data_IF_998406744448
#
_entry.id   IF_998406744448
#
_cell.length_a   1.000
_cell.length_b   1.000
_cell.length_c   1.000
_cell.angle_alpha   90.00
_cell.angle_beta   90.00
_cell.angle_gamma   90.00
#
_symmetry.space_group_name_H-M   'P 1'
#
loop_
_entity.id
_entity.type
_entity.pdbx_description
1 polymer ?
#
# COMPACT_ATOMS: atom_id res chain seq x y z
N UNK A 1 -9.74 1.29 -8.93
CA UNK A 1 -8.91 0.10 -9.56
C UNK A 1 -9.24 -1.19 -8.92
N UNK A 2 -8.27 -2.17 -8.90
CA UNK A 2 -8.75 -3.68 -8.31
C UNK A 2 -7.72 -4.11 -8.32
N UNK A 3 -7.56 -4.85 -7.10
CA UNK A 3 -5.86 -5.81 -6.74
C UNK A 3 -5.82 -7.48 -7.68
N UNK A 4 -4.34 -6.85 -8.05
CA UNK A 4 -4.41 -8.40 -8.75
C UNK A 4 -3.46 -8.75 -8.35
N UNK A 5 -4.07 -9.75 -7.21
CA UNK A 5 -3.40 -10.28 -6.01
C UNK A 5 -2.78 -11.71 -6.30
N UNK A 6 -1.57 -12.79 -5.72
CA UNK A 6 -0.71 -13.70 -5.76
C UNK A 6 0.63 -13.79 -5.11
N UNK A 7 0.93 -12.33 -5.29
CA UNK A 7 2.29 -12.18 -5.20
C UNK A 7 2.60 -12.30 -3.39
N UNK A 8 1.17 -12.07 -2.73
CA UNK A 8 0.81 -11.99 -1.42
C UNK A 8 0.18 -13.00 -0.65
N UNK A 9 -0.02 -14.21 -1.43
CA UNK A 9 -0.68 -15.33 -0.93
C UNK A 9 0.51 -15.95 -0.11
N UNK A 10 0.08 -16.79 0.74
CA UNK A 10 0.47 -17.35 2.25
C UNK A 10 1.23 -15.91 3.45
N UNK A 11 0.60 -15.07 3.06
CA UNK A 11 1.33 -13.79 4.30
C UNK A 11 0.33 -13.86 5.12
N UNK A 12 0.97 -14.10 6.19
CA UNK A 12 -0.18 -14.11 7.44
C UNK A 12 0.32 -12.80 7.98
N UNK A 13 -1.05 -11.75 9.06
CA UNK A 13 -1.04 -10.97 9.29
C UNK A 13 0.06 -10.55 10.71
N UNK A 14 0.65 -11.55 11.14
CA UNK A 14 2.05 -11.22 12.10
C UNK A 14 3.29 -11.11 11.25
N UNK A 15 3.23 -10.77 9.85
CA UNK A 15 4.28 -10.43 8.83
C UNK A 15 5.15 -11.55 8.25
N UNK A 16 4.50 -12.96 8.79
CA UNK A 16 5.34 -14.02 8.28
C UNK A 16 4.79 -14.53 7.01
N UNK A 17 5.61 -14.74 5.76
CA UNK A 17 5.16 -14.67 4.18
C UNK A 17 6.02 -16.11 3.82
N UNK A 18 5.62 -17.04 4.08
CA UNK A 18 6.38 -18.12 3.24
C UNK A 18 6.62 -18.21 1.79
N UNK A 19 7.83 -17.95 1.10
CA UNK A 19 8.05 -18.14 -0.27
C UNK A 19 7.71 -19.13 -1.69
N UNK A 20 7.08 -20.38 -1.04
CA UNK A 20 6.62 -21.35 -1.52
C UNK A 20 4.89 -21.33 -1.72
N UNK A 21 4.42 -20.47 -1.36
CA UNK A 21 3.15 -19.51 -1.36
C UNK A 21 2.66 -19.21 -2.78
N UNK A 22 3.96 -18.05 -2.87
CA UNK A 22 3.38 -17.24 -3.76
C UNK A 22 2.94 -17.81 -5.11
N UNK A 23 2.08 -17.15 -5.58
CA UNK A 23 1.59 -17.51 -7.13
C UNK A 23 0.91 -15.94 -7.67
N UNK A 24 2.20 -15.53 -7.79
CA UNK A 24 2.19 -14.18 -8.98
C UNK A 24 1.01 -14.60 -10.10
N UNK A 25 0.07 -13.46 -10.24
CA UNK A 25 -0.83 -13.25 -11.52
C UNK A 25 -0.15 -13.20 -13.17
N UNK A 26 0.31 -14.26 -13.40
CA UNK A 26 0.50 -14.04 -14.71
C UNK A 26 0.36 -15.78 -15.28
N UNK A 27 -0.31 -16.14 -16.37
CA UNK A 27 -0.85 -17.53 -16.71
C UNK A 27 1.04 -18.13 -16.54
N UNK A 28 1.49 -17.18 -17.43
CA UNK A 28 3.30 -17.88 -17.63
C UNK A 28 4.14 -18.04 -16.48
N UNK A 29 3.83 -17.72 -15.35
CA UNK A 29 4.47 -17.36 -14.41
C UNK A 29 3.75 -19.32 -13.61
N UNK A 30 2.62 -19.96 -13.75
CA UNK A 30 1.79 -20.67 -13.21
C UNK A 30 0.46 -20.21 -11.89
N UNK A 31 0.37 -18.41 -12.20
CA UNK A 31 -0.56 -17.74 -11.91
C UNK A 31 -1.79 -17.69 -12.25
N UNK A 32 -2.91 -17.07 -12.00
CA UNK A 32 -3.98 -16.31 -12.68
C UNK A 32 -3.48 -15.74 -13.57
N UNK A 33 -4.77 -15.38 -14.70
CA UNK A 33 -4.32 -14.54 -15.66
C UNK A 33 -4.62 -13.17 -15.90
N UNK A 34 -3.67 -12.73 -14.67
CA UNK A 34 -3.83 -10.62 -14.63
C UNK A 34 -3.64 -10.10 -15.43
N UNK A 35 -2.30 -10.64 -16.55
CA UNK A 35 -2.60 -9.53 -17.79
C UNK A 35 -3.71 -9.57 -18.64
N UNK A 36 -4.47 -10.56 -18.77
CA UNK A 36 -5.57 -10.56 -19.85
C UNK A 36 -6.89 -10.14 -18.68
N UNK A 37 -6.71 -10.08 -17.03
CA UNK A 37 -7.77 -9.17 -16.15
C UNK A 37 -7.43 -7.87 -16.68
N UNK A 38 -6.40 -7.46 -16.17
CA UNK A 38 -5.73 -6.12 -16.54
C UNK A 38 -5.90 -5.19 -17.58
N UNK A 39 -6.25 -5.76 -18.60
CA UNK A 39 -6.08 -5.50 -20.23
C UNK A 39 -7.99 -5.27 -20.29
N UNK A 40 -8.44 -6.49 -19.81
CA UNK A 40 -9.88 -6.03 -20.04
C UNK A 40 -10.64 -5.20 -18.66
N UNK A 41 -10.44 -5.00 -17.44
CA UNK A 41 -10.58 -3.90 -16.72
C UNK A 41 -10.35 -2.44 -17.27
N UNK A 42 -9.10 -2.00 -18.19
CA UNK A 42 -8.87 -1.04 -18.76
C UNK A 42 -9.45 -1.20 -19.92
N UNK A 43 -9.54 -1.93 -20.87
CA UNK A 43 -10.62 -1.63 -21.85
C UNK A 43 -11.85 -1.56 -21.97
N UNK A 44 -12.13 -2.55 -21.38
CA UNK A 44 -13.64 -2.22 -21.18
C UNK A 44 -14.45 -1.56 -19.57
N UNK A 45 -13.65 -1.72 -18.90
CA UNK A 45 -14.49 -1.05 -17.31
C UNK A 45 -13.65 -0.38 -17.02
N UNK A 46 -12.96 0.45 -17.68
CA UNK A 46 -12.34 1.90 -17.75
C UNK A 46 -11.65 2.04 -16.49
N UNK A 47 -11.25 1.01 -15.89
CA UNK A 47 -10.26 1.53 -14.45
C UNK A 47 -9.04 1.69 -14.98
N UNK A 48 -8.05 2.29 -14.44
CA UNK A 48 -6.70 2.84 -14.53
C UNK A 48 -6.10 2.50 -12.98
N UNK A 49 -6.45 1.89 -12.09
CA UNK A 49 -5.20 1.67 -11.40
C UNK A 49 -5.06 0.30 -10.89
N UNK A 50 -3.97 -0.51 -11.10
CA UNK A 50 -3.93 -1.75 -10.18
C UNK A 50 -3.57 -1.86 -9.07
N UNK A 51 -3.61 -2.53 -8.26
CA UNK A 51 -2.61 -2.74 -6.66
C UNK A 51 -2.23 -4.32 -6.86
N UNK A 52 -0.84 -4.43 -6.61
CA UNK A 52 -0.37 -5.73 -7.20
C UNK A 52 0.91 -6.23 -5.22
N UNK A 53 -0.28 -6.59 -4.57
CA UNK A 53 0.35 -7.02 -3.64
C UNK A 53 1.39 -8.07 -3.56
N UNK A 54 2.79 -7.82 -2.68
CA UNK A 54 3.90 -8.70 -3.14
C UNK A 54 4.91 -8.74 -1.53
N UNK A 55 4.84 -10.27 -1.10
CA UNK A 55 5.81 -10.30 -0.06
C UNK A 55 7.08 -9.71 0.45
N UNK A 56 7.52 -8.68 1.26
CA UNK A 56 9.29 -8.59 1.26
C UNK A 56 9.66 -9.43 1.51
N UNK A 57 9.48 -10.50 1.78
CA UNK A 57 9.95 -12.07 2.20
C UNK A 57 10.66 -12.74 0.33
N UNK A 58 9.47 -12.42 -0.46
CA UNK A 58 9.69 -12.90 -2.18
C UNK A 58 10.64 -12.32 -2.52
N UNK A 59 10.48 -10.40 -2.24
CA UNK A 59 11.43 -9.50 -2.74
C UNK A 59 12.61 -9.66 -2.84
N UNK A 60 13.14 -9.98 -1.59
CA UNK A 60 14.81 -9.90 -0.83
C UNK A 60 15.16 -11.10 -0.68
N UNK A 61 14.37 -12.53 -0.94
CA UNK A 61 14.46 -13.84 -0.76
C UNK A 61 14.70 -14.62 0.69
N UNK A 62 14.29 -13.69 2.12
CA UNK A 62 14.52 -14.27 2.80
C UNK A 62 15.41 -13.09 3.78
N UNK A 63 15.97 -12.14 2.97
CA UNK A 63 17.12 -11.23 3.97
C UNK A 63 16.64 -9.91 4.01
N UNK A 64 16.37 -9.38 4.90
CA UNK A 64 15.47 -8.34 5.34
C UNK A 64 16.94 -7.55 5.06
N UNK A 65 16.59 -6.17 4.22
CA UNK A 65 17.54 -5.36 4.05
C UNK A 65 18.39 -5.56 2.78
N UNK A 66 18.73 -6.94 2.83
CA UNK A 66 19.35 -7.61 1.67
C UNK A 66 18.92 -7.12 0.10
N UNK A 67 19.14 -7.26 -0.78
CA UNK A 67 19.38 -7.04 -2.35
C UNK A 67 17.99 -7.20 -2.74
N UNK A 68 17.35 -6.73 -3.22
CA UNK A 68 16.31 -7.51 -4.31
C UNK A 68 16.69 -9.14 -5.09
N UNK A 69 16.27 -10.14 -4.79
CA UNK A 69 16.74 -11.10 -5.20
C UNK A 69 16.13 -11.44 -7.09
N UNK A 70 17.38 -11.25 -7.73
CA UNK A 70 17.75 -11.14 -8.77
C UNK A 70 16.29 -11.99 -9.97
N UNK A 71 15.83 -13.15 -8.83
CA UNK A 71 15.26 -13.82 -9.78
C UNK A 71 13.57 -13.69 -9.46
N UNK A 72 13.24 -13.20 -8.21
CA UNK A 72 11.97 -13.63 -7.35
C UNK A 72 11.57 -12.08 -7.81
N UNK A 73 12.32 -10.94 -8.21
CA UNK A 73 12.06 -9.82 -8.35
C UNK A 73 11.80 -9.48 -9.81
N UNK A 74 12.65 -10.25 -10.26
CA UNK A 74 12.64 -10.32 -12.08
C UNK A 74 11.21 -10.86 -12.20
N UNK A 75 10.65 -11.68 -11.69
CA UNK A 75 9.19 -12.51 -11.56
C UNK A 75 8.32 -11.19 -11.39
N UNK A 76 7.95 -10.53 -10.38
CA UNK A 76 7.39 -9.62 -10.29
C UNK A 76 7.25 -8.44 -10.95
N UNK A 77 8.27 -7.76 -11.28
CA UNK A 77 8.75 -7.08 -12.20
C UNK A 77 8.00 -7.22 -13.10
N UNK A 78 7.61 -8.23 -14.32
CA UNK A 78 7.08 -8.99 -15.57
C UNK A 78 5.81 -8.27 -15.14
N UNK A 79 4.89 -8.52 -13.56
CA UNK A 79 3.71 -8.23 -13.03
C UNK A 79 4.05 -6.76 -13.58
N UNK A 80 4.49 -6.42 -12.78
CA UNK A 80 4.38 -4.79 -12.72
C UNK A 80 4.58 -3.93 -14.14
N UNK A 81 5.24 -4.48 -15.07
CA UNK A 81 5.78 -4.33 -16.52
C UNK A 81 4.51 -4.76 -17.57
N UNK A 82 3.74 -5.91 -17.31
CA UNK A 82 2.64 -5.88 -17.90
C UNK A 82 1.21 -4.86 -16.96
N UNK A 83 1.09 -4.76 -16.18
CA UNK A 83 0.98 -3.59 -15.53
C UNK A 83 0.73 -2.41 -16.18
N UNK A 84 2.26 -1.95 -16.53
CA UNK A 84 2.51 -0.27 -16.65
C UNK A 84 2.03 -0.30 -18.13
N UNK A 85 2.01 -1.47 -19.30
CA UNK A 85 1.85 -1.56 -20.57
C UNK A 85 0.50 -1.20 -21.00
N UNK A 86 -0.47 -1.47 -19.94
CA UNK A 86 -1.93 -0.91 -20.19
C UNK A 86 -2.39 0.24 -19.97
N UNK A 87 -1.17 1.39 -19.45
CA UNK A 87 -1.49 2.54 -19.31
C UNK A 87 -2.28 3.07 -17.87
N UNK A 88 -2.30 2.22 -16.89
CA UNK A 88 -2.51 2.40 -15.68
C UNK A 88 -1.70 2.88 -14.78
N UNK A 89 -1.96 3.42 -13.77
CA UNK A 89 -1.46 3.46 -12.52
C UNK A 89 -0.96 1.91 -11.94
N UNK A 90 0.28 1.64 -11.78
CA UNK A 90 0.71 0.46 -11.20
C UNK A 90 1.36 0.65 -9.65
N UNK A 91 0.44 -0.29 -8.71
CA UNK A 91 0.55 -0.14 -7.34
C UNK A 91 1.94 -0.64 -6.64
N UNK A 92 2.78 -0.47 -6.60
CA UNK A 92 3.60 -1.63 -5.32
C UNK A 92 3.14 -2.12 -3.49
N UNK A 93 2.35 -2.66 -3.70
CA UNK A 93 2.22 -2.91 -2.43
C UNK A 93 3.17 -3.98 -1.20
N UNK A 94 3.24 -3.17 -0.49
CA UNK A 94 4.53 -4.70 0.43
C UNK A 94 3.54 -4.96 1.47
N UNK A 95 3.04 -6.53 1.50
CA UNK A 95 2.37 -6.95 1.99
C UNK A 95 2.44 -7.65 2.87
N UNK A 96 2.89 -6.89 4.10
CA UNK A 96 3.80 -7.19 5.67
C UNK A 96 3.04 -6.64 6.89
N UNK A 97 2.46 -5.79 7.01
CA UNK A 97 1.22 -5.51 8.33
C UNK A 97 2.48 -5.00 9.14
N UNK A 98 3.41 -3.82 8.83
CA UNK A 98 4.57 -3.57 9.28
C UNK A 98 5.63 -4.53 9.88
N UNK A 99 5.75 -5.83 9.83
CA UNK A 99 6.29 -6.78 10.38
C UNK A 99 6.97 -7.74 9.62
N UNK A 100 8.07 -8.44 9.89
CA UNK A 100 8.55 -9.46 9.62
C UNK A 100 8.71 -10.60 10.55
N UNK A 101 8.28 -11.54 10.41
CA UNK A 101 8.18 -12.63 11.28
C UNK A 101 7.58 -12.96 12.55
N UNK A 102 6.61 -11.71 12.66
CA UNK A 102 6.31 -11.04 13.87
C UNK A 102 6.94 -10.58 14.58
N UNK A 103 8.46 -9.62 14.42
CA UNK A 103 9.07 -8.27 14.62
C UNK A 103 8.11 -7.27 14.09
N UNK A 104 8.22 -6.27 14.59
CA UNK A 104 7.57 -4.79 14.09
C UNK A 104 8.64 -4.13 13.74
N UNK A 105 8.44 -3.42 12.37
CA UNK A 105 9.71 -2.59 11.81
C UNK A 105 9.38 -1.52 12.47
N UNK A 106 11.13 -1.40 12.81
CA UNK A 106 11.44 0.21 13.98
C UNK A 106 11.32 -0.25 15.26
N UNK A 107 10.19 -1.48 15.90
CA UNK A 107 9.82 -1.42 17.08
C UNK A 107 10.07 -2.75 17.45
N UNK A 108 11.16 -3.58 17.50
CA UNK A 108 11.98 -5.12 17.57
C UNK A 108 11.51 -5.46 16.81
N UNK A 109 11.56 -5.63 15.53
CA UNK A 109 11.56 -6.34 14.21
C UNK A 109 12.88 -5.66 13.37
N UNK A 110 12.91 -5.66 12.12
CA UNK A 110 13.95 -5.09 11.40
C UNK A 110 13.77 -3.59 11.43
N UNK A 111 14.66 -3.24 11.59
CA UNK A 111 15.05 -1.78 11.45
C UNK A 111 14.99 -0.92 10.50
N UNK A 112 14.95 0.61 10.89
CA UNK A 112 14.45 1.56 9.53
C UNK A 112 14.97 1.20 8.65
N UNK A 113 16.47 0.89 8.82
CA UNK A 113 17.57 1.27 7.32
C UNK A 113 17.28 -0.29 6.69
N UNK A 114 16.63 -1.36 6.85
CA UNK A 114 16.38 -2.34 6.08
C UNK A 114 15.28 -2.17 5.79
N UNK A 115 13.98 -1.71 6.31
CA UNK A 115 13.15 -1.25 5.25
C UNK A 115 13.26 0.17 4.35
N UNK A 116 14.36 0.60 4.62
CA UNK A 116 14.72 2.34 3.53
C UNK A 116 15.59 1.10 2.61
N UNK A 117 16.50 0.35 3.13
CA UNK A 117 16.69 -0.74 1.80
C UNK A 117 16.01 -0.81 0.86
N UNK A 118 14.62 -1.69 1.09
CA UNK A 118 14.12 -2.60 0.04
C UNK A 118 13.79 -1.34 -0.75
N UNK A 119 12.95 -0.38 0.10
CA UNK A 119 12.39 1.14 -0.79
C UNK A 119 13.49 2.17 -1.54
N UNK A 120 14.32 2.31 -0.88
CA UNK A 120 15.69 3.10 -1.90
C UNK A 120 15.73 1.80 -3.39
N UNK A 121 15.60 0.37 -3.41
CA UNK A 121 15.99 -0.27 -4.50
C UNK A 121 14.64 -0.32 -5.54
N UNK A 122 13.78 -0.32 -4.73
CA UNK A 122 12.47 -0.56 -5.76
C UNK A 122 12.22 0.80 -6.48
N UNK A 123 12.26 1.96 -5.81
CA UNK A 123 12.25 3.44 -6.13
C UNK A 123 13.79 3.68 -7.08
N UNK A 124 15.06 3.11 -7.37
CA UNK A 124 15.86 3.47 -8.00
C UNK A 124 15.28 2.00 -9.60
N UNK A 125 14.95 1.34 -9.50
CA UNK A 125 14.24 0.17 -10.23
C UNK A 125 13.31 0.98 -11.13
N UNK A 126 12.33 2.35 -10.47
CA UNK A 126 10.47 2.24 -10.78
C UNK A 126 10.75 4.15 -11.27
N UNK A 127 12.00 4.29 -10.63
CA UNK A 127 11.66 5.94 -10.87
C UNK A 127 11.49 6.85 -12.15
N UNK A 128 11.35 6.37 -13.35
CA UNK A 128 11.21 6.90 -14.38
C UNK A 128 10.03 6.48 -14.97
N UNK A 129 9.15 6.01 -14.38
CA UNK A 129 7.46 5.70 -14.58
C UNK A 129 6.77 6.32 -13.60
N UNK A 130 6.14 7.50 -13.90
CA UNK A 130 5.36 8.34 -13.04
C UNK A 130 4.04 7.59 -12.98
N UNK A 131 3.85 6.59 -13.44
CA UNK A 131 2.76 5.58 -13.08
C UNK A 131 2.64 4.81 -12.10
N UNK A 132 3.94 4.66 -11.44
CA UNK A 132 3.87 3.41 -10.56
C UNK A 132 3.94 4.23 -8.93
N UNK A 133 3.19 3.69 -8.39
CA UNK A 133 2.63 4.07 -7.18
C UNK A 133 3.61 3.26 -6.02
N UNK A 134 3.46 3.91 -4.90
CA UNK A 134 4.66 3.10 -3.81
C UNK A 134 3.62 3.07 -2.33
N UNK A 135 3.46 2.17 -2.40
CA UNK A 135 2.32 1.98 -1.07
C UNK A 135 2.97 0.74 -0.31
N UNK A 136 3.82 2.00 1.17
CA UNK A 136 5.35 1.77 1.95
C UNK A 136 4.70 0.45 2.80
N UNK A 137 3.18 0.15 2.92
CA UNK A 137 2.93 -1.25 3.92
C UNK A 137 1.65 -1.69 3.91
N UNK A 138 1.16 -2.67 3.59
CA UNK A 138 -0.55 -2.62 3.86
C UNK A 138 -0.56 -3.25 5.03
N UNK A 139 -1.44 -2.50 5.72
CA UNK A 139 -2.01 -2.45 7.17
C UNK A 139 -1.52 -3.11 8.38
N UNK A 140 -0.61 -1.58 8.52
CA UNK A 140 -0.20 -1.95 10.08
C UNK A 140 -0.95 -1.97 11.11
N UNK A 141 -0.76 -2.93 12.03
CA UNK A 141 -1.47 -3.27 13.47
C UNK A 141 -0.93 -3.12 14.68
N UNK A 142 -1.51 -3.55 15.66
CA UNK A 142 -0.79 -2.85 17.28
C UNK A 142 0.66 -2.72 17.17
N UNK A 143 0.68 -1.44 16.80
CA UNK A 143 1.93 -0.82 16.58
C UNK A 143 1.97 0.80 17.79
N UNK A 144 3.56 1.22 18.17
CA UNK A 144 3.38 2.54 18.46
C UNK A 144 3.30 3.53 17.16
N UNK A 145 1.97 4.20 16.70
CA UNK A 145 1.80 4.85 15.23
C UNK A 145 2.92 6.16 15.16
N UNK A 146 3.35 6.57 16.50
CA UNK A 146 4.18 8.38 16.14
C UNK A 146 5.37 7.12 15.59
N UNK A 147 6.05 6.07 16.48
CA UNK A 147 7.03 5.49 16.01
C UNK A 147 7.14 5.02 14.11
N UNK A 148 6.22 4.41 13.96
CA UNK A 148 5.61 3.70 12.63
C UNK A 148 6.17 5.38 11.86
N UNK A 149 5.16 6.39 12.03
CA UNK A 149 5.49 7.72 11.23
C UNK A 149 6.56 8.17 10.81
N UNK A 150 7.89 8.26 11.70
CA UNK A 150 8.65 8.32 11.79
C UNK A 150 9.82 7.42 10.67
N UNK A 151 9.26 6.01 10.44
CA UNK A 151 9.93 5.09 9.83
C UNK A 151 9.03 5.16 8.50
N UNK A 152 8.13 5.69 8.21
CA UNK A 152 7.31 5.94 7.11
C UNK A 152 8.20 7.48 6.84
N UNK A 153 8.41 8.14 6.84
CA UNK A 153 8.98 9.66 7.41
C UNK A 153 10.35 9.19 6.45
N UNK A 154 10.91 8.42 6.93
CA UNK A 154 12.74 7.75 6.38
C UNK A 154 12.35 7.14 5.20
N UNK A 155 11.12 6.51 5.15
CA UNK A 155 11.08 5.65 3.34
C UNK A 155 10.66 6.77 2.79
N UNK A 156 9.67 7.61 2.76
CA UNK A 156 9.61 8.81 1.49
C UNK A 156 11.04 9.76 1.78
N UNK A 157 11.73 9.97 2.51
CA UNK A 157 13.16 10.64 2.19
C UNK A 157 13.68 9.87 1.49
N UNK A 158 14.15 8.59 1.26
CA UNK A 158 15.02 7.48 0.49
C UNK A 158 14.29 7.82 -0.99
N UNK A 159 13.04 7.17 -1.02
CA UNK A 159 12.31 7.18 -2.27
C UNK A 159 12.95 7.94 -2.69
N UNK A 160 12.45 9.97 -2.38
CA UNK A 160 12.87 10.96 -3.28
C UNK A 160 14.22 11.09 -3.29
N UNK A 161 15.10 10.72 -2.16
CA UNK A 161 16.69 10.78 -2.58
C UNK A 161 16.84 10.00 -3.85
N UNK A 162 16.14 8.45 -3.66
CA UNK A 162 16.56 7.79 -5.07
C UNK A 162 15.95 8.35 -6.51
N UNK A 163 15.43 8.93 -6.52
CA UNK A 163 15.09 10.23 -7.71
C UNK A 163 13.99 9.34 -7.97
N UNK A 164 12.83 9.35 -7.19
CA UNK A 164 11.56 8.64 -7.55
C UNK A 164 10.92 10.11 -7.23
N UNK A 165 10.60 11.10 -8.09
CA UNK A 165 10.73 12.58 -7.92
C UNK A 165 8.86 12.73 -7.77
N UNK A 166 7.93 11.57 -9.05
CA UNK A 166 6.92 12.04 -9.55
C UNK A 166 5.55 11.65 -8.67
N UNK A 167 6.70 10.31 -8.60
CA UNK A 167 5.41 9.19 -8.27
C UNK A 167 4.52 9.50 -6.91
N UNK A 168 3.23 8.98 -6.55
CA UNK A 168 2.34 9.25 -5.70
C UNK A 168 3.01 7.89 -4.68
N UNK A 169 3.22 8.13 -3.28
CA UNK A 169 3.22 7.87 -1.79
C UNK A 169 2.54 7.14 -1.25
N UNK A 170 1.48 6.02 -0.96
CA UNK A 170 0.68 6.16 0.37
C UNK A 170 1.64 5.97 1.46
N UNK A 171 0.57 6.19 2.89
CA UNK A 171 0.78 6.50 3.97
C UNK A 171 0.15 5.63 5.02
N UNK A 172 0.58 4.65 5.04
CA UNK A 172 -0.54 3.50 6.13
C UNK A 172 -0.18 3.72 7.35
N UNK A 173 -1.60 3.57 7.80
CA UNK A 173 -2.31 3.78 9.37
C UNK A 173 -2.16 2.66 10.39
N UNK A 174 -1.75 2.30 11.84
CA UNK A 174 -2.18 1.39 12.75
C UNK A 174 -3.77 1.04 12.56
N UNK A 175 -3.82 -0.09 13.31
CA UNK A 175 -5.08 -1.12 13.20
C UNK A 175 -5.79 -1.05 11.70
N UNK A 176 -4.70 -1.71 10.90
CA UNK A 176 -5.26 -2.24 9.81
C UNK A 176 -5.97 -0.94 8.53
N UNK A 177 -4.68 -0.06 8.70
CA UNK A 177 -5.46 1.26 7.96
C UNK A 177 -6.77 1.62 7.95
N UNK A 178 -7.62 1.00 9.16
CA UNK A 178 -8.99 1.16 9.18
C UNK A 178 -9.61 3.03 9.00
N UNK A 179 -10.39 2.66 7.87
CA UNK A 179 -11.05 4.36 7.55
C UNK A 179 -11.94 4.71 9.21
N UNK A 180 -12.59 2.96 9.80
CA UNK A 180 -13.15 3.95 11.06
C UNK A 180 -12.34 4.21 12.27
N UNK A 181 -10.82 3.82 12.06
CA UNK A 181 -9.91 4.00 13.33
C UNK A 181 -8.70 5.00 13.05
N UNK A 182 -8.71 5.57 11.33
CA UNK A 182 -7.66 6.19 11.04
C UNK A 182 -7.69 7.74 11.87
N UNK A 183 -8.46 8.21 12.36
CA UNK A 183 -8.56 9.67 13.09
C UNK A 183 -8.44 9.56 14.50
N UNK A 184 -9.34 8.64 15.20
CA UNK A 184 -9.45 8.23 16.21
C UNK A 184 -7.97 7.85 17.06
N UNK A 185 -7.11 6.97 16.23
CA UNK A 185 -5.94 6.38 16.34
C UNK A 185 -4.88 7.56 16.57
N UNK A 186 -4.56 8.21 16.05
CA UNK A 186 -3.85 9.43 15.74
C UNK A 186 -3.04 9.18 14.77
N UNK A 187 -3.24 7.93 13.66
CA UNK A 187 -2.59 7.59 12.39
C UNK A 187 -2.88 9.31 11.14
N UNK A 188 -4.21 9.48 11.52
CA UNK A 188 -4.32 10.23 10.22
C UNK A 188 -3.37 11.70 10.83
N UNK A 189 -3.23 12.20 11.87
CA UNK A 189 -2.43 13.42 12.50
C UNK A 189 -0.71 13.51 12.47
N UNK A 190 -0.42 11.83 12.76
CA UNK A 190 1.02 11.22 12.49
C UNK A 190 1.37 11.32 11.22
N UNK A 191 0.26 10.81 10.06
CA UNK A 191 0.79 10.15 8.77
C UNK A 191 0.47 11.46 7.93
N UNK A 192 0.03 12.79 8.27
CA UNK A 192 -0.72 14.31 7.90
C UNK A 192 0.54 15.18 7.93
N UNK A 193 1.75 14.82 8.99
CA UNK A 193 2.79 15.46 9.19
C UNK A 193 3.88 15.00 8.32
N UNK A 194 3.80 13.95 7.65
CA UNK A 194 5.04 13.09 7.16
C UNK A 194 5.39 14.46 5.53
N UNK A 195 6.13 14.69 5.72
CA UNK A 195 6.63 15.74 4.00
C UNK A 195 7.86 14.97 3.49
N UNK A 196 8.20 15.40 1.95
CA UNK A 196 8.97 15.17 1.38
C UNK A 196 10.28 16.36 1.66
N UNK A 197 11.72 16.11 1.26
CA UNK A 197 12.76 16.71 1.83
C UNK A 197 12.55 17.75 1.21
N UNK A 198 11.96 18.38 0.41
CA UNK A 198 11.52 19.84 0.37
C UNK A 198 10.12 20.12 1.25
N UNK A 199 10.01 19.77 2.14
CA UNK A 199 9.35 20.41 2.62
C UNK A 199 7.61 20.13 2.72
N UNK A 200 7.25 19.92 1.28
CA UNK A 200 6.27 19.93 0.19
C UNK A 200 5.34 18.07 1.28
N UNK A 201 3.70 18.58 0.71
CA UNK A 201 3.45 16.81 1.14
C UNK A 201 2.65 16.73 -0.40
N UNK A 202 3.45 17.11 -1.27
CA UNK A 202 3.46 16.76 -2.62
C UNK A 202 3.52 15.47 -3.00
N UNK A 203 1.83 14.48 -3.87
CA UNK A 203 2.15 13.75 -3.74
C UNK A 203 2.15 12.10 -2.74
N UNK A 204 1.98 12.81 -1.40
CA UNK A 204 1.52 11.94 -0.47
C UNK A 204 0.31 11.95 0.24
N UNK A 205 -0.04 10.61 -0.04
CA UNK A 205 -1.58 10.59 0.27
C UNK A 205 -1.65 9.57 1.52
N UNK A 206 -2.91 9.92 2.06
CA UNK A 206 -3.21 9.00 3.13
C UNK A 206 -3.63 7.53 2.76
N UNK A 207 -2.96 6.45 3.26
CA UNK A 207 -3.95 5.40 2.68
C UNK A 207 -4.80 4.51 3.66
N UNK A 208 -6.35 4.05 3.63
CA UNK A 208 -7.17 3.72 3.88
C UNK A 208 -7.66 2.66 3.68
N UNK A 209 -8.26 1.50 4.66
CA UNK A 209 -9.09 0.25 4.13
C UNK A 209 -10.37 0.73 5.00
N UNK A 210 -11.55 -0.45 4.18
CA UNK A 210 -12.55 -0.60 4.88
C UNK A 210 -12.95 -2.07 4.22
N UNK A 211 -13.42 -2.65 5.43
CA UNK A 211 -14.28 -3.80 5.14
C UNK A 211 -16.13 -3.92 5.53
N UNK A 212 -16.99 -4.34 4.88
CA UNK A 212 -18.60 -4.39 5.54
C UNK A 212 -19.00 -5.17 6.36
N UNK A 213 -18.48 -7.05 6.65
CA UNK A 213 -18.57 -7.24 7.27
C UNK A 213 -18.35 -7.44 9.01
N UNK A 214 -19.08 -7.51 9.33
CA UNK A 214 -19.06 -7.35 11.57
C UNK A 214 -17.91 -6.91 12.34
N UNK A 215 -16.83 -7.58 11.44
CA UNK A 215 -15.60 -7.10 12.28
C UNK A 215 -14.58 -6.42 11.17
N UNK A 216 -15.21 -6.27 10.28
CA UNK A 216 -14.03 -5.54 9.31
C UNK A 216 -12.68 -6.47 8.75
N UNK A 217 -13.07 -7.53 8.49
CA UNK A 217 -12.01 -8.26 8.03
C UNK A 217 -11.85 -8.54 6.83
N UNK A 218 -13.02 -8.15 6.35
CA UNK A 218 -13.32 -8.77 4.29
C UNK A 218 -13.40 -10.34 4.74
N UNK A 219 -14.01 -11.00 5.41
CA UNK A 219 -14.08 -12.64 5.39
C UNK A 219 -14.85 -12.84 5.93
N UNK A 220 -16.18 -12.33 5.59
CA UNK A 220 -18.02 -12.96 5.76
C UNK A 220 -18.18 -12.60 5.02
N UNK A 221 -19.58 -13.22 4.38
CA UNK A 221 -20.19 -13.01 3.37
C UNK A 221 -21.25 -12.33 3.17
N UNK A 222 -21.29 -11.70 4.80
CA UNK A 222 -22.79 -10.86 5.42
C UNK A 222 -21.77 -9.04 5.17
N UNK A 223 -22.45 -8.54 4.83
CA UNK A 223 -22.94 -6.93 4.81
C UNK A 223 -23.15 -6.33 6.03
N UNK A 224 -22.81 -5.71 6.93
CA UNK A 224 -23.74 -5.03 8.47
C UNK A 224 -23.22 -3.73 8.25
N UNK A 225 -22.85 -3.21 7.53
CA UNK A 225 -22.87 -1.43 7.50
C UNK A 225 -22.33 -0.92 5.76
N UNK A 226 -22.78 0.44 5.67
CA UNK A 226 -22.11 1.09 4.31
C UNK A 226 -20.92 1.69 4.30
N UNK A 227 -20.33 1.94 6.17
CA UNK A 227 -19.07 2.83 5.88
C UNK A 227 -19.59 3.87 5.89
N UNK A 228 -20.52 4.39 5.68
CA UNK A 228 -20.60 5.79 4.89
C UNK A 228 -20.35 7.04 6.29
N UNK A 229 -20.42 6.23 7.53
CA UNK A 229 -20.06 7.68 8.67
C UNK A 229 -18.29 7.30 9.03
N UNK A 230 -18.17 6.02 8.30
CA UNK A 230 -16.47 6.05 8.81
C UNK A 230 -15.32 7.29 7.76
N UNK A 231 -16.32 6.50 6.37
CA UNK A 231 -15.52 7.45 5.61
C UNK A 231 -16.12 8.91 5.40
N UNK A 232 -16.87 9.57 6.15
CA UNK A 232 -17.40 11.21 6.82
C UNK A 232 -16.19 11.47 7.27
N UNK A 233 -15.74 10.95 8.09
CA UNK A 233 -14.76 11.57 9.09
C UNK A 233 -13.52 11.36 8.58
N UNK A 234 -12.96 10.62 7.87
CA UNK A 234 -11.94 10.91 7.16
C UNK A 234 -11.98 11.69 5.89
N UNK A 235 -13.24 11.80 4.94
CA UNK A 235 -12.96 12.80 4.29
C UNK A 235 -12.94 14.43 5.16
N UNK A 236 -13.65 14.86 5.81
CA UNK A 236 -13.57 16.07 6.91
C UNK A 236 -12.18 16.30 7.35
N UNK A 237 -11.49 15.18 8.42
CA UNK A 237 -10.11 15.21 8.31
C UNK A 237 -9.29 15.72 7.02
N UNK A 238 -9.03 15.08 5.89
CA UNK A 238 -8.38 15.27 4.71
C UNK A 238 -8.50 16.73 4.72
N UNK A 239 -10.10 17.35 4.06
CA UNK A 239 -10.34 18.52 4.00
C UNK A 239 -9.88 19.61 4.79
N UNK A 240 -10.18 19.44 6.64
CA UNK A 240 -9.55 19.89 7.12
C UNK A 240 -7.91 20.16 7.34
N UNK A 241 -7.31 19.11 6.39
CA UNK A 241 -5.65 19.42 6.63
C UNK A 241 -5.06 19.77 5.26
N UNK A 242 -6.05 19.80 3.97
CA UNK A 242 -5.63 19.83 2.90
C UNK A 242 -5.07 19.20 2.17
N UNK A 243 -5.17 17.53 2.90
CA UNK A 243 -4.37 16.04 2.17
C UNK A 243 -5.48 15.64 1.39
N UNK A 244 -4.71 14.57 0.74
CA UNK A 244 -5.61 13.72 0.14
C UNK A 244 -5.49 12.35 0.61
N UNK A 245 -6.74 11.26 0.25
CA UNK A 245 -6.45 9.71 0.60
C UNK A 245 -6.96 8.85 -0.57
N UNK A 246 -6.38 7.68 -0.35
CA UNK A 246 -7.13 6.71 -1.18
C UNK A 246 -7.58 5.54 -0.62
N UNK A 247 -8.54 5.21 -0.85
CA UNK A 247 -9.30 3.50 -0.43
C UNK A 247 -9.12 2.91 -1.14
N UNK A 248 -7.55 2.41 -0.62
CA UNK A 248 -6.34 1.24 -1.51
C UNK A 248 -6.71 -0.53 -1.15
N UNK A 249 -7.68 -0.59 -0.58
CA UNK A 249 -8.23 -1.71 -0.14
C UNK A 249 -9.99 -1.47 0.59
N UNK A 250 -11.24 -2.29 -0.18
CA UNK A 250 -12.34 -2.41 0.14
C UNK A 250 -12.91 -3.63 -0.76
N UNK A 251 -13.99 -4.49 0.29
CA UNK A 251 -14.53 -5.39 -0.52
C UNK A 251 -15.62 -5.67 0.04
N UNK A 252 -16.39 -6.57 -0.73
CA UNK A 252 -17.59 -7.19 -0.14
C UNK A 252 -17.98 -8.29 -0.67
N UNK A 253 -18.90 -9.16 -0.33
CA UNK A 253 -19.45 -10.54 -0.94
C UNK A 253 -20.35 -10.61 -2.33
N UNK A 254 -21.10 -10.92 -2.59
CA UNK A 254 -22.06 -11.01 -3.65
C UNK A 254 -23.43 -11.52 -3.00
N UNK A 255 -23.46 -11.49 -1.76
CA UNK A 255 -24.53 -11.61 -0.92
C UNK A 255 -25.49 -10.41 -0.96
N UNK A 256 -26.44 -10.70 -0.90
CA UNK A 256 -27.76 -9.83 -1.31
C UNK A 256 -28.21 -8.51 -0.62
N UNK A 257 -27.12 -8.90 0.63
CA UNK A 257 -26.92 -7.78 1.99
C UNK A 257 -25.94 -6.71 1.13
N UNK A 258 -24.80 -6.95 0.73
CA UNK A 258 -23.75 -6.58 0.40
C UNK A 258 -23.73 -5.28 -1.12
N UNK A 259 -24.48 -5.53 -1.73
CA UNK A 259 -24.92 -4.71 -3.37
C UNK A 259 -25.75 -3.53 -2.52
N UNK A 260 -26.70 -3.30 -1.32
CA UNK A 260 -26.93 -2.00 -1.07
C UNK A 260 -25.66 -1.30 -0.36
N UNK A 261 -25.31 -1.89 1.06
CA UNK A 261 -24.26 -1.29 1.18
C UNK A 261 -22.88 -1.20 0.95
N UNK A 262 -22.64 -1.58 -0.01
CA UNK A 262 -21.04 -1.66 -0.52
C UNK A 262 -21.44 -0.29 -1.51
N UNK A 263 -22.82 -0.13 -2.11
CA UNK A 263 -22.90 0.36 -3.39
C UNK A 263 -22.89 2.31 -3.15
N UNK A 264 -23.55 2.17 -1.47
CA UNK A 264 -23.97 3.38 -0.96
C UNK A 264 -22.48 3.61 -0.38
N UNK A 265 -21.13 2.91 -0.04
CA UNK A 265 -19.92 3.23 0.56
C UNK A 265 -19.43 3.50 -0.85
N UNK A 266 -19.19 2.96 -1.70
CA UNK A 266 -18.72 3.62 -2.64
C UNK A 266 -19.05 4.82 -3.58
N UNK A 267 -20.45 4.56 -3.50
CA UNK A 267 -20.79 6.40 -3.97
C UNK A 267 -20.81 7.62 -3.16
N UNK A 268 -20.62 7.26 -1.94
CA UNK A 268 -19.55 8.27 -0.89
C UNK A 268 -18.84 8.71 -1.10
N UNK A 269 -17.61 7.88 -1.34
CA UNK A 269 -16.62 8.02 -1.55
C UNK A 269 -16.15 8.89 -2.49
N UNK A 270 -17.07 8.29 -3.97
CA UNK A 270 -16.97 8.79 -5.43
C UNK A 270 -17.37 10.40 -5.05
N UNK A 271 -18.56 10.63 -4.94
CA UNK A 271 -18.78 12.25 -4.50
C UNK A 271 -18.01 13.27 -3.48
N UNK A 272 -17.00 12.80 -2.80
CA UNK A 272 -15.91 13.19 -2.01
C UNK A 272 -14.81 13.11 -2.74
N UNK A 273 -14.91 12.87 -4.46
CA UNK A 273 -13.83 13.21 -5.13
C UNK A 273 -12.82 14.67 -5.15
N UNK A 274 -12.90 15.31 -4.16
CA UNK A 274 -12.60 16.50 -3.64
C UNK A 274 -11.13 16.19 -2.60
N UNK A 275 -11.49 14.72 -1.87
CA UNK A 275 -10.45 14.48 -1.28
C UNK A 275 -10.07 13.00 -0.75
N UNK A 276 -10.63 12.31 -1.64
CA UNK A 276 -10.39 10.47 -2.02
C UNK A 276 -9.98 10.60 -3.70
N UNK A 277 -9.42 10.26 -3.39
CA UNK A 277 -8.72 10.56 -5.38
C UNK A 277 -9.20 8.69 -5.99
N UNK A 278 -9.65 8.26 -5.24
CA UNK A 278 -9.80 6.78 -5.79
C UNK A 278 -10.32 5.57 -4.65
N UNK A 279 -10.34 4.51 -5.57
CA UNK A 279 -10.68 3.31 -4.88
C UNK A 279 -10.40 1.94 -5.39
N UNK A 280 -9.54 1.40 -4.57
CA UNK A 280 -9.49 -0.50 -4.91
C UNK A 280 -9.73 -1.37 -4.67
N UNK A 281 -10.70 -2.17 -5.37
CA UNK A 281 -11.21 -3.17 -4.70
C UNK A 281 -10.61 -4.47 -4.88
N UNK A 282 -10.50 -4.90 -3.72
CA UNK A 282 -10.15 -6.13 -2.90
C UNK A 282 -11.42 -7.55 -3.54
N UNK A 283 -10.95 -8.86 -4.42
CA UNK A 283 -10.06 -8.45 -5.32
C UNK A 283 -9.83 -9.51 -6.43
N UNK A 284 -8.91 -9.52 -7.43
CA UNK A 284 -8.91 -10.30 -8.31
C UNK A 284 -7.38 -10.83 -8.45
N UNK A 285 -6.89 -11.18 -9.91
CA UNK A 285 -5.57 -11.71 -10.35
C UNK A 285 -5.40 -13.35 -10.01
N UNK A 286 -5.04 -14.07 -8.90
CA UNK A 286 -4.63 -15.19 -8.89
C UNK A 286 -5.66 -15.77 -7.85
N UNK A 287 -6.88 -15.17 -7.48
CA UNK A 287 -8.30 -15.71 -6.74
C UNK A 287 -8.88 -16.00 -7.80
N UNK A 288 -9.38 -17.54 -7.10
CA UNK A 288 -10.65 -17.89 -8.38
C UNK A 288 -11.95 -16.60 -7.98
N UNK A 289 -12.10 -17.36 -9.05
CA UNK A 289 -13.87 -16.53 -9.20
C UNK A 289 -15.21 -16.69 -7.91
N UNK A 290 -15.10 -17.75 -7.29
CA UNK A 290 -15.40 -18.40 -6.14
C UNK A 290 -14.69 -18.12 -4.46
N UNK A 291 -13.76 -17.29 -4.91
CA UNK A 291 -13.45 -16.88 -3.57
C UNK A 291 -14.70 -15.43 -3.05
N UNK A 292 -15.15 -15.73 -1.50
CA UNK A 292 -15.91 -14.70 -1.42
C UNK A 292 -15.95 -13.13 -1.53
N UNK A 293 -14.65 -12.62 -1.72
CA UNK A 293 -14.51 -11.27 -2.21
C UNK A 293 -14.46 -10.87 -3.36
N UNK A 294 -14.61 -12.46 -4.53
CA UNK A 294 -13.49 -11.77 -5.90
C UNK A 294 -14.59 -10.84 -6.36
N UNK A 295 -13.35 -10.05 -7.25
CA UNK A 295 -13.88 -9.30 -8.57
C UNK A 295 -12.76 -9.96 -9.73
N UNK A 296 -12.12 -11.23 -9.43
CA UNK A 296 -12.14 -11.98 -10.70
C UNK A 296 -13.04 -11.77 -11.82
N UNK A 297 -12.73 -11.49 -13.33
CA UNK A 297 -13.68 -11.20 -14.08
C UNK A 297 -13.60 -12.92 -14.43
N UNK A 298 -14.71 -13.38 -14.95
CA UNK A 298 -15.00 -15.13 -15.71
C UNK A 298 -14.13 -14.91 -16.92
N UNK A 299 -13.78 -15.83 -17.60
CA UNK A 299 -12.67 -15.89 -18.62
C UNK A 299 -13.97 -16.48 -19.84
N UNK A 300 -14.30 -15.90 -20.71
CA UNK A 300 -15.29 -16.39 -21.59
C UNK A 300 -14.22 -17.89 -22.67
N UNK A 301 -15.35 -18.51 -23.44
CA UNK A 301 -14.86 -19.48 -24.26
C UNK A 301 -14.09 -19.22 -25.47
N UNK A 302 -14.85 -17.62 -25.85
CA UNK A 302 -13.80 -16.83 -26.89
C UNK A 302 -12.94 -15.79 -26.41
N UNK A 303 -12.38 -15.94 -24.99
CA UNK A 303 -11.28 -15.63 -25.03
C UNK A 303 -11.59 -13.72 -24.00
N UNK A 304 -12.74 -13.83 -24.16
CA UNK A 304 -12.97 -12.23 -23.48
C UNK A 304 -13.33 -12.35 -21.77
N UNK A 305 -13.86 -11.36 -21.19
CA UNK A 305 -14.14 -11.27 -19.99
C UNK A 305 -15.00 -10.85 -19.63
N UNK A 306 -15.72 -11.32 -18.41
CA UNK A 306 -17.47 -11.29 -17.78
C UNK A 306 -17.03 -10.87 -16.43
N UNK A 307 -17.21 -9.49 -16.09
CA UNK A 307 -17.55 -9.44 -14.65
C UNK A 307 -18.33 -9.61 -13.87
N UNK A 308 -18.25 -10.21 -12.58
CA UNK A 308 -19.57 -10.03 -11.79
C UNK A 308 -20.05 -9.18 -11.37
N UNK A 309 -21.68 -9.74 -10.70
CA UNK A 309 -22.74 -8.48 -10.64
C UNK A 309 -22.11 -7.51 -9.70
N UNK A 310 -21.32 -7.61 -8.77
CA UNK A 310 -21.07 -6.79 -7.70
C UNK A 310 -19.76 -5.45 -8.06
N UNK A 311 -19.04 -6.33 -9.19
CA UNK A 311 -18.05 -5.16 -9.72
C UNK A 311 -18.34 -4.20 -10.64
N UNK A 312 -19.37 -4.70 -11.36
CA UNK A 312 -20.26 -3.69 -12.23
C UNK A 312 -21.44 -2.82 -11.16
N UNK A 313 -22.26 -3.53 -10.68
CA UNK A 313 -23.19 -2.83 -9.80
C UNK A 313 -22.25 -1.42 -8.63
N UNK A 314 -21.46 -1.86 -8.23
CA UNK A 314 -21.12 -1.53 -6.97
C UNK A 314 -19.79 -0.50 -7.20
N UNK A 315 -18.82 -1.01 -8.21
CA UNK A 315 -17.26 -0.67 -8.09
C UNK A 315 -17.73 0.61 -9.86
N UNK A 316 -18.07 -0.15 -10.63
CA UNK A 316 -18.44 0.74 -12.12
C UNK A 316 -19.38 1.53 -11.73
N UNK A 317 -20.42 1.11 -11.50
CA UNK A 317 -21.54 1.81 -12.03
C UNK A 317 -21.64 3.08 -11.02
N UNK A 318 -21.44 2.95 -9.64
CA UNK A 318 -20.89 3.91 -8.91
C UNK A 318 -20.10 4.94 -9.26
N UNK A 319 -18.97 4.51 -9.63
CA UNK A 319 -17.79 5.68 -10.28
C UNK A 319 -18.93 6.26 -11.53
N UNK A 320 -19.34 6.13 -12.42
CA UNK A 320 -19.83 5.95 -14.07
C UNK A 320 -21.43 6.83 -13.37
N UNK A 321 -22.02 6.75 -12.54
CA UNK A 321 -23.55 7.39 -12.02
C UNK A 321 -22.77 8.16 -11.21
N UNK A 322 -21.65 8.89 -10.36
CA UNK A 322 -21.16 9.47 -9.64
C UNK A 322 -21.20 11.10 -10.86
N UNK A 323 -22.38 11.66 -10.42
CA UNK A 323 -21.95 13.54 -10.71
C UNK A 323 -20.97 13.78 -10.40
N UNK A 324 -19.50 14.39 -11.63
CA UNK A 324 -18.65 14.77 -10.90
C UNK A 324 -18.77 16.27 -10.47
N UNK A 325 -19.33 16.11 -9.27
CA UNK A 325 -19.60 17.84 -8.56
C UNK A 325 -18.25 18.41 -7.83
N UNK A 326 -17.37 18.22 -8.92
CA UNK A 326 -16.31 19.32 -9.08
C UNK A 326 -16.57 20.67 -9.11
N UNK A 327 -17.54 21.12 -7.97
CA UNK A 327 -17.44 22.66 -8.04
C UNK A 327 -16.30 23.00 -8.16
N UNK A 328 -15.95 24.00 -8.63
CA UNK A 328 -14.58 24.81 -8.64
C UNK A 328 -14.57 25.52 -7.94
N UNK A 329 -13.41 26.12 -6.95
CA UNK A 329 -13.47 26.65 -6.15
C UNK A 329 -13.58 28.32 -6.44
N UNK A 330 -15.16 28.98 -6.13
CA UNK A 330 -15.83 29.75 -6.29
C UNK A 330 -13.89 30.73 -6.54
N UNK A 331 -13.43 31.81 -7.51
CA UNK A 331 -13.06 32.28 -7.37
C UNK A 331 -12.95 33.65 -6.88
N UNK A 332 -12.55 34.18 -5.27
CA UNK A 332 -12.99 35.46 -5.09
C UNK A 332 -12.45 36.35 -6.13
N UNK A 333 -13.84 36.89 -6.52
CA UNK A 333 -13.41 37.78 -7.24
C UNK A 333 -12.47 39.15 -6.23
N UNK A 334 -11.06 39.31 -6.79
CA UNK A 334 -10.74 40.43 -6.46
C UNK A 334 -11.18 41.57 -6.88
N UNK A 335 -11.87 42.39 -6.30
CA UNK A 335 -12.61 43.78 -6.54
C UNK A 335 -11.12 44.52 -6.83
N UNK A 336 -11.18 44.86 -8.74
CA UNK A 336 -9.86 45.93 -8.81
C UNK A 336 -9.93 47.12 -8.42
N UNK A 337 -10.08 47.70 -7.81
CA UNK A 337 -10.02 49.15 -7.71
C UNK A 337 -9.37 49.89 -8.60
N UNK A 338 -10.00 50.69 -9.75
CA UNK A 338 -8.74 51.15 -11.10
C UNK A 338 -7.89 52.22 -10.77
N UNK A 339 -6.66 52.53 -10.61
CA UNK A 339 -6.44 53.46 -10.78
C UNK A 339 -6.06 54.54 -12.46
N UNK A 340 -5.63 55.38 -12.49
CA UNK A 340 -6.00 56.06 -13.82
C UNK A 340 -4.66 56.29 -14.49
N UNK A 341 -4.73 55.64 -15.78
CA UNK A 341 -2.85 55.06 -16.58
C UNK A 341 -2.42 57.01 -16.78
N UNK A 342 -0.77 56.85 -16.48
CA UNK A 342 -0.50 57.62 -17.11
C UNK A 342 0.41 57.51 -19.07
N UNK A 343 0.40 57.75 -19.51
CA UNK A 343 0.83 57.46 -20.43
C UNK A 343 2.12 57.63 -21.01
N UNK A 344 2.88 56.51 -21.74
CA UNK A 344 4.14 56.89 -22.42
C UNK A 344 4.60 57.69 -23.06
N UNK A 345 5.76 58.56 -23.32
CA UNK A 345 7.02 59.19 -24.58
C UNK A 345 7.57 58.36 -24.47
N UNK A 346 7.89 58.56 -26.12
CA UNK A 346 9.31 57.43 -26.09
C UNK A 346 10.83 58.04 -26.55
N UNK A 347 11.68 57.55 -26.06
CA UNK A 347 12.82 58.14 -26.98
C UNK A 347 13.65 56.65 -27.42
N UNK A 348 14.73 56.94 -28.34
CA UNK A 348 15.19 56.40 -29.34
C UNK A 348 16.59 55.72 -28.62
N UNK A 349 16.98 54.85 -29.31
CA UNK A 349 18.67 54.58 -29.27
C UNK A 349 20.01 54.74 -29.24
N UNK A 350 21.17 54.65 -28.61
CA UNK A 350 22.44 54.81 -28.77
C UNK A 350 23.02 53.53 -28.21
N UNK A 351 24.05 52.98 -29.25
CA UNK A 351 25.26 51.89 -29.20
C UNK A 351 26.42 52.46 -28.32
N UNK A 352 27.23 50.92 -27.57
CA UNK A 352 28.52 51.45 -27.13
C UNK A 352 29.29 50.05 -26.47
N UNK A 353 29.97 49.11 -27.06
CA UNK A 353 30.79 48.25 -26.61
C UNK A 353 31.98 48.89 -25.72
N UNK A 354 32.34 48.14 -24.71
CA UNK A 354 33.76 47.78 -25.43
C UNK A 354 34.38 46.20 -24.79
N UNK A 355 34.57 45.39 -25.55
CA UNK A 355 36.19 44.51 -25.84
C UNK A 355 36.70 43.79 -24.46
N UNK A 356 37.24 42.39 -24.86
CA UNK A 356 37.73 41.64 -24.23
C UNK A 356 39.12 41.36 -24.01
N UNK A 357 39.94 41.18 -22.92
CA UNK A 357 40.34 40.13 -23.02
C UNK A 357 40.99 39.23 -21.84
N UNK A 358 41.68 37.94 -21.99
CA UNK A 358 41.67 36.87 -20.74
C UNK A 358 43.23 36.76 -20.04
N UNK A 359 42.91 35.93 -18.87
CA UNK A 359 44.09 34.87 -18.14
C UNK A 359 43.63 33.55 -18.09
N UNK A 360 44.45 33.04 -17.95
CA UNK A 360 44.79 31.88 -17.82
C UNK A 360 44.60 30.90 -16.66
N UNK A 361 44.03 29.48 -16.34
CA UNK A 361 44.77 28.60 -15.20
C UNK A 361 46.45 27.96 -15.44
N UNK A 362 46.97 27.42 -14.62
CA UNK A 362 47.77 26.41 -14.62
C UNK A 362 47.13 25.42 -13.70
N UNK A 363 46.84 23.80 -14.21
CA UNK A 363 47.18 22.58 -13.00
C UNK A 363 48.47 22.25 -13.42
N UNK A 364 48.88 21.60 -12.16
CA UNK A 364 49.42 19.90 -12.20
C UNK A 364 50.11 20.08 -10.75
N UNK A 365 49.46 19.11 -9.62
CA UNK A 365 49.99 17.60 -9.10
C UNK A 365 51.54 17.61 -8.66
N UNK A 366 51.75 16.99 -7.29
CA UNK A 366 51.72 15.95 -6.80
C UNK A 366 52.06 16.01 -5.38
N UNK A 367 51.73 14.82 -4.86
CA UNK A 367 52.80 14.19 -3.67
C UNK A 367 53.63 14.86 -2.73
N UNK A 368 53.47 14.63 -1.23
CA UNK A 368 53.74 13.50 -0.53
C UNK A 368 54.05 13.97 1.05
N UNK A 369 53.09 13.55 2.08
CA UNK A 369 53.67 13.00 3.47
C UNK A 369 53.62 14.17 4.26
N UNK A 370 52.63 13.61 5.44
CA UNK A 370 53.03 13.58 6.74
C UNK A 370 53.08 14.43 8.08
N UNK A 371 52.47 14.76 8.85
CA UNK A 371 52.23 14.59 10.37
C UNK A 371 51.14 14.90 11.06
N UNK A 372 50.50 13.85 11.90
CA UNK A 372 49.67 13.38 12.88
C UNK A 372 50.30 14.50 14.29
N UNK A 373 49.88 14.76 15.65
CA UNK A 373 48.50 14.69 15.68
C UNK A 373 48.13 15.36 17.31
N UNK A 374 47.21 15.81 18.15
CA UNK A 374 46.68 14.96 18.57
C UNK A 374 45.06 14.66 19.34
N UNK A 375 44.64 13.91 19.27
CA UNK A 375 43.27 13.03 19.90
C UNK A 375 43.20 13.59 21.02
N UNK A 376 41.74 13.68 21.67
CA UNK A 376 41.61 14.38 22.99
C UNK A 376 40.45 13.15 23.81
N UNK A 377 41.01 12.51 24.35
CA UNK A 377 40.63 11.37 25.03
C UNK A 377 39.68 11.70 26.48
N UNK A 378 38.31 12.31 26.77
CA UNK A 378 37.89 12.53 28.12
C UNK A 378 37.62 11.16 28.81
N UNK A 379 37.92 10.82 30.24
CA UNK A 379 38.02 9.59 31.23
C UNK A 379 37.49 10.87 32.13
N UNK A 380 36.94 9.47 32.87
CA UNK A 380 36.83 9.88 34.38
C UNK A 380 35.51 10.02 34.83
N UNK A 381 35.04 10.06 36.31
CA UNK A 381 34.60 8.43 36.77
C UNK A 381 33.52 8.30 37.69
N UNK A 382 33.34 7.40 38.49
CA UNK A 382 32.48 6.92 39.70
C UNK A 382 31.06 7.04 40.05
N UNK A 383 30.53 5.77 40.78
CA UNK A 383 30.18 5.25 41.43
C UNK A 383 29.61 6.20 42.89
N UNK A 384 28.47 5.96 42.49
CA UNK A 384 27.71 6.00 44.34
C UNK A 384 26.53 4.93 44.58
N UNK A 385 26.64 4.17 45.22
CA UNK A 385 25.30 3.24 45.66
C UNK A 385 24.40 3.29 46.93
N UNK A 386 23.60 3.50 47.23
CA UNK A 386 22.05 3.19 47.94
C UNK A 386 22.10 3.91 49.46
N UNK A 387 20.31 3.89 49.10
CA UNK A 387 19.81 3.49 50.54
C UNK A 387 17.88 3.27 49.73
N UNK A 388 17.19 2.67 50.61
CA UNK A 388 15.75 2.35 50.43
C UNK A 388 15.25 2.34 51.50
N UNK A 389 14.22 2.89 51.25
CA UNK A 389 12.71 3.46 52.03
C UNK A 389 11.26 3.25 51.55
N UNK A 390 10.78 2.12 51.28
CA UNK A 390 9.20 1.55 51.23
C UNK A 390 7.92 2.33 51.51
N UNK A 391 7.03 2.05 51.28
CA UNK A 391 6.46 0.77 51.26
C UNK A 391 5.01 0.35 50.18
N UNK A 392 5.51 -0.95 50.15
CA UNK A 392 4.10 -1.84 49.23
C UNK A 392 3.03 -1.72 50.11
N UNK A 393 1.69 -1.92 49.27
CA UNK A 393 0.63 -1.96 49.66
C UNK A 393 0.23 -3.79 49.44
N UNK A 394 -1.21 -3.76 50.33
CA UNK A 394 -1.63 -5.18 50.83
C UNK A 394 -2.30 -6.16 49.60
N UNK A 395 -1.52 -7.33 50.03
CA UNK A 395 -2.28 -8.68 48.93
C UNK A 395 -3.81 -8.81 49.89
N UNK A 396 -4.53 -9.11 49.00
CA UNK A 396 -5.73 -9.72 49.28
C UNK A 396 -5.81 -11.51 49.30
N UNK A 397 -5.94 -12.21 50.56
CA UNK A 397 -6.30 -13.82 50.62
C UNK A 397 -7.57 -13.92 50.37
N UNK A 398 -7.67 -14.75 49.85
CA UNK A 398 -9.21 -15.29 49.87
C UNK A 398 -9.43 -16.62 47.86
N UNK A 399 -10.44 -17.43 47.84
CA UNK A 399 -9.94 -18.70 47.31
C UNK A 399 -10.37 -18.87 45.67
N UNK A 400 -9.48 -19.42 45.44
CA UNK A 400 -9.69 -20.01 43.76
C UNK A 400 -10.93 -20.53 43.89
N UNK A 401 -11.73 -20.38 42.95
CA UNK A 401 -12.39 -21.23 41.80
C UNK A 401 -11.84 -21.14 40.45
N UNK A 402 -11.68 -22.57 39.98
CA UNK A 402 -11.29 -22.39 38.57
C UNK A 402 -12.33 -22.63 37.27
N UNK A 403 -11.81 -21.84 36.52
CA UNK A 403 -12.78 -21.41 35.28
C UNK A 403 -11.69 -20.76 34.49
N UNK A 404 -10.96 -21.42 33.79
CA UNK A 404 -10.13 -20.84 32.40
C UNK A 404 -10.91 -21.38 31.34
N UNK A 405 -11.66 -20.51 31.21
CA UNK A 405 -12.31 -19.92 29.45
C UNK A 405 -11.08 -19.09 28.94
N UNK A 406 -9.80 -20.02 27.88
CA UNK A 406 -9.01 -19.33 27.36
C UNK A 406 -9.29 -18.35 25.88
N UNK A 407 -9.63 -17.61 25.84
CA UNK A 407 -9.89 -16.59 24.42
C UNK A 407 -9.10 -16.51 24.17
N UNK A 408 -8.65 -17.56 22.77
CA UNK A 408 -7.82 -17.59 21.95
C UNK A 408 -7.95 -16.41 20.79
N UNK A 409 -7.58 -15.55 20.34
CA UNK A 409 -8.05 -15.01 19.78
C UNK A 409 -8.30 -15.81 17.84
N UNK A 410 -9.12 -15.33 17.09
CA UNK A 410 -9.77 -16.46 16.06
C UNK A 410 -8.43 -16.08 15.07
N UNK A 411 -8.05 -17.40 14.75
CA UNK A 411 -7.07 -17.56 13.49
C UNK A 411 -7.88 -17.62 12.33
N UNK A 412 -7.95 -16.54 11.18
CA UNK A 412 -8.15 -16.52 10.10
C UNK A 412 -7.84 -17.17 8.95
N UNK A 413 -8.89 -18.39 8.43
CA UNK A 413 -8.55 -19.67 7.70
C UNK A 413 -7.95 -18.85 6.45
N UNK A 414 -6.48 -19.90 5.86
CA UNK A 414 -5.60 -19.53 4.64
C UNK A 414 -6.94 -20.65 3.77
N UNK A 415 -5.86 -19.94 2.61
CA UNK A 415 -6.80 -20.81 1.71
C UNK A 415 -5.80 -21.98 1.40
N UNK A 416 -6.37 -22.65 1.94
CA UNK A 416 -5.67 -24.46 1.43
C UNK A 416 -5.92 -25.03 0.47
N UNK A 417 -5.43 -25.47 -0.78
CA UNK A 417 -5.07 -25.96 -1.91
C UNK A 417 -5.74 -27.37 -1.73
N UNK A 418 -6.48 -27.63 -2.93
CA UNK A 418 -7.03 -29.03 -2.15
C UNK A 418 -6.27 -30.10 -2.81
N UNK A 419 -5.25 -31.29 -2.26
CA UNK A 419 -4.77 -31.76 -3.19
C UNK A 419 -5.62 -33.31 -3.26
N UNK A 420 -5.97 -33.29 -4.54
CA UNK A 420 -7.28 -34.88 -4.65
C UNK A 420 -5.86 -35.88 -4.58
N UNK A 421 -6.57 -36.87 -3.45
CA UNK A 421 -5.70 -38.25 -3.11
C UNK A 421 -6.35 -39.19 -3.91
N UNK A 422 -5.72 -39.76 -4.98
CA UNK A 422 -6.07 -41.42 -5.34
C UNK A 422 -5.79 -42.10 -4.32
N UNK A 423 -7.01 -42.93 -4.46
CA UNK A 423 -7.45 -43.81 -3.40
C UNK A 423 -7.62 -44.98 -4.45
N UNK A 424 -6.37 -45.76 -4.53
CA UNK A 424 -6.02 -46.99 -5.13
C UNK A 424 -7.34 -47.91 -4.14
N UNK A 425 -7.79 -49.06 -4.50
CA UNK A 425 -8.27 -50.13 -3.96
C UNK A 425 -8.35 -50.77 -5.15
N UNK A 426 -7.20 -52.29 -4.67
CA UNK A 426 -7.16 -53.66 -4.86
C UNK A 426 -7.83 -54.25 -4.38
N UNK A 427 -8.90 -55.27 -5.36
CA UNK A 427 -10.10 -56.52 -5.18
C UNK A 427 -10.72 -56.68 -6.23
N UNK A 428 -10.55 -57.75 -7.21
CA UNK A 428 -9.94 -58.87 -6.72
C UNK A 428 -11.02 -59.99 -7.62
N UNK A 429 -11.20 -60.69 -8.48
CA UNK A 429 -11.98 -61.68 -9.25
C UNK A 429 -13.28 -61.44 -10.39
N UNK A 430 -12.85 -62.42 -11.33
CA UNK A 430 -14.12 -62.71 -11.54
C UNK A 430 -14.42 -62.33 -13.08
N UNK A 431 -13.58 -64.04 -14.19
CA UNK A 431 -13.43 -64.20 -15.29
C UNK A 431 -14.69 -65.10 -15.44
N UNK A 432 -15.41 -64.62 -16.56
CA UNK A 432 -16.60 -64.76 -17.48
C UNK A 432 -16.29 -64.50 -19.07
N UNK A 433 -15.71 -65.40 -19.89
CA UNK A 433 -16.24 -65.32 -21.18
C UNK A 433 -17.74 -65.15 -22.12
N UNK A 434 -16.17 -64.25 -23.42
CA UNK A 434 -17.50 -63.77 -24.20
C UNK A 434 -18.03 -65.60 -25.18
N UNK A 435 -19.30 -65.08 -25.25
CA UNK A 435 -19.99 -66.12 -26.20
C UNK A 435 -21.12 -65.09 -27.30
N UNK A 436 -21.06 -64.72 -28.39
CA UNK A 436 -21.68 -64.46 -29.63
C UNK A 436 -22.68 -64.45 -29.17
N UNK A 437 -23.73 -63.35 -29.46
CA UNK A 437 -24.44 -62.81 -31.30
C UNK A 437 -24.26 -61.33 -31.11
#
# INVERSE_FOLDING_TARGET
GVAISGGDFGCETDGSCPLGKVQLPLSSLGGGDGEGQMNHFVQTSKLNMFRLPVSWQFLVNNQPGGQLDANNFGRYDQVMQKCLATGAHCMVDIHNFARWDGGIIGQGGPTDDQFVSLWTQLAQRYKADERVVFELMNEPHDLDVALWAATCQKAVAAIRRAGAASQMILLPGTNFNSAEFFVSSGSADALAAITNPDGSTDNLVLDVHKYLDENNSGTHKLCTTDNVESFRKVAEFLRSKGRKGLVSETGASNDASCFTSFCAQNTFINQNSDVFIGLVGWAAGSFDANYVLSLTPKKSGNGGYADNDLMKQCVLDTWANTEQNVSAPARSASQSQSQPAVSAMPTKASSSAPTAIPVTAPARSSEEQGIAPPTTIVSMPSTLLVDPSTPTPPTPTGPRRNGTTTTRPPSVPTAAGSRMEMGGTFLGLGLVLALLL
#
